data_IF_955522874538
#
_entry.id   IF_955522874538
#
_cell.length_a   1.000
_cell.length_b   1.000
_cell.length_c   1.000
_cell.angle_alpha   90.00
_cell.angle_beta   90.00
_cell.angle_gamma   90.00
#
_symmetry.space_group_name_H-M   'P 1'
#
loop_
_entity.id
_entity.type
_entity.pdbx_description
1 polymer ?
#
# COMPACT_ATOMS: atom_id res chain seq x y z
N UNK A 1 12.34 14.13 20.69
CA UNK A 1 11.89 14.88 19.42
C UNK A 1 10.85 14.02 18.52
N UNK A 2 9.89 13.96 17.80
CA UNK A 2 9.43 13.56 16.15
C UNK A 2 9.70 14.61 15.09
N UNK A 3 10.46 13.84 14.13
CA UNK A 3 10.87 14.79 12.57
C UNK A 3 10.26 14.05 11.99
N UNK A 4 9.24 14.84 11.08
CA UNK A 4 8.53 13.45 9.78
C UNK A 4 9.25 14.29 8.51
N UNK A 5 9.67 14.37 7.20
CA UNK A 5 10.04 14.63 6.13
C UNK A 5 8.96 14.06 5.25
N UNK A 6 8.14 14.65 4.41
CA UNK A 6 7.61 13.86 3.34
C UNK A 6 7.69 15.12 2.12
N UNK A 7 8.18 14.16 1.59
CA UNK A 7 8.24 14.47 -0.20
C UNK A 7 7.37 13.91 -1.56
N UNK A 8 6.55 14.82 -2.15
CA UNK A 8 5.70 13.80 -3.17
C UNK A 8 5.48 14.41 -4.13
N UNK A 9 5.56 13.88 -5.54
CA UNK A 9 6.10 13.95 -6.50
C UNK A 9 4.55 13.50 -7.34
N UNK A 10 4.15 14.16 -8.16
CA UNK A 10 3.28 14.16 -9.58
C UNK A 10 2.80 13.94 -10.84
N UNK A 11 3.29 13.43 -11.66
CA UNK A 11 2.79 14.24 -13.20
C UNK A 11 2.21 13.12 -14.47
N UNK A 12 1.62 13.60 -15.12
CA UNK A 12 1.00 12.60 -16.57
C UNK A 12 0.78 13.66 -17.48
N UNK A 13 1.37 12.83 -18.64
CA UNK A 13 1.25 12.84 -20.00
C UNK A 13 -0.05 12.28 -21.03
N UNK A 14 -0.75 13.30 -21.70
CA UNK A 14 -1.85 12.60 -21.99
C UNK A 14 -1.33 13.12 -23.86
N UNK A 15 -1.52 11.97 -24.56
CA UNK A 15 -0.93 12.20 -26.06
C UNK A 15 -2.43 11.59 -26.96
N UNK A 16 -3.33 12.48 -27.59
CA UNK A 16 -4.21 11.96 -28.54
C UNK A 16 -3.52 11.74 -29.88
N UNK A 17 -2.98 10.25 -29.97
CA UNK A 17 -2.74 9.86 -31.44
C UNK A 17 -3.52 9.97 -32.75
N UNK A 18 -4.47 9.67 -32.33
CA UNK A 18 -5.90 10.10 -33.62
C UNK A 18 -7.18 10.32 -33.40
N UNK A 19 -8.25 11.17 -33.67
CA UNK A 19 -9.24 11.46 -32.94
C UNK A 19 -9.90 10.06 -32.73
N UNK A 20 -10.10 10.05 -31.15
CA UNK A 20 -10.84 9.22 -30.44
C UNK A 20 -10.10 8.32 -29.79
N UNK A 21 -9.02 8.20 -30.05
CA UNK A 21 -7.41 7.18 -29.72
C UNK A 21 -6.45 8.08 -28.32
N UNK A 22 -6.54 8.14 -27.65
CA UNK A 22 -5.59 8.87 -26.65
C UNK A 22 -4.80 7.46 -25.83
N UNK A 23 -3.28 8.29 -25.24
CA UNK A 23 -2.82 7.25 -24.44
C UNK A 23 -2.40 8.26 -23.15
N UNK A 24 -2.68 7.54 -22.39
CA UNK A 24 -2.20 8.35 -20.75
C UNK A 24 -1.05 7.73 -20.22
N UNK A 25 -0.15 8.24 -20.14
CA UNK A 25 1.28 7.99 -19.12
C UNK A 25 1.38 8.74 -17.70
N UNK A 26 0.58 8.23 -16.48
CA UNK A 26 1.03 8.96 -15.20
C UNK A 26 2.10 8.34 -14.06
N UNK A 27 2.77 9.13 -13.04
CA UNK A 27 3.52 9.05 -12.36
C UNK A 27 3.33 9.87 -11.03
N UNK A 28 3.19 8.80 -9.93
CA UNK A 28 3.58 9.05 -8.21
C UNK A 28 4.72 8.90 -7.76
N UNK A 29 5.34 9.76 -7.29
CA UNK A 29 6.68 9.57 -5.70
C UNK A 29 6.17 9.92 -5.13
N UNK A 30 5.72 9.21 -3.74
CA UNK A 30 6.10 9.77 -2.43
C UNK A 30 7.28 9.45 -1.83
N UNK A 31 7.63 9.81 -0.74
CA UNK A 31 8.76 8.90 -0.05
C UNK A 31 8.30 10.11 1.46
N UNK A 32 8.06 9.32 2.66
CA UNK A 32 8.40 9.85 3.90
C UNK A 32 9.65 9.11 4.93
N UNK A 33 10.15 10.44 5.37
CA UNK A 33 11.34 9.63 6.08
C UNK A 33 10.64 10.26 7.56
N UNK A 34 11.16 9.24 8.68
CA UNK A 34 10.28 9.24 9.99
C UNK A 34 12.16 9.21 11.25
N UNK A 35 11.85 10.55 12.01
CA UNK A 35 13.08 10.31 12.74
C UNK A 35 12.68 10.66 13.88
N UNK A 36 12.92 9.63 15.40
CA UNK A 36 11.92 9.80 16.44
C UNK A 36 13.37 9.82 17.59
N UNK A 37 13.70 10.49 18.32
CA UNK A 37 14.32 10.62 19.05
C UNK A 37 14.16 11.23 20.61
N UNK A 38 14.50 9.90 21.82
CA UNK A 38 14.03 9.71 22.84
C UNK A 38 15.01 9.92 24.12
N UNK A 39 14.90 10.82 24.91
CA UNK A 39 15.82 10.99 25.63
C UNK A 39 15.65 11.18 27.19
N UNK A 40 15.79 10.12 28.03
CA UNK A 40 15.44 10.17 29.51
C UNK A 40 16.76 10.63 30.51
N UNK A 41 17.04 11.78 31.04
CA UNK A 41 17.82 12.24 31.29
C UNK A 41 17.72 11.51 33.39
N UNK A 42 18.80 11.25 33.67
CA UNK A 42 18.69 10.76 35.29
C UNK A 42 17.95 11.74 36.03
N UNK A 43 17.69 11.33 37.03
CA UNK A 43 16.60 11.99 38.21
C UNK A 43 14.75 11.76 37.46
N UNK A 44 14.91 11.63 35.76
CA UNK A 44 13.21 11.88 35.76
C UNK A 44 12.79 10.37 35.89
N UNK A 45 11.27 10.59 36.08
CA UNK A 45 10.41 9.16 36.34
C UNK A 45 10.48 8.78 35.44
N UNK A 46 10.82 8.43 34.20
CA UNK A 46 10.79 7.43 32.79
C UNK A 46 12.62 6.65 33.18
N UNK A 47 13.18 7.53 33.64
CA UNK A 47 14.71 7.15 33.71
C UNK A 47 14.09 5.64 35.05
N UNK A 48 13.57 6.53 36.46
CA UNK A 48 13.46 5.78 37.48
C UNK A 48 12.62 4.54 37.37
N UNK A 49 12.15 4.49 35.80
CA UNK A 49 10.92 2.73 36.13
C UNK A 49 12.29 2.70 35.31
N UNK A 50 13.23 2.64 34.14
CA UNK A 50 14.34 1.93 33.59
C UNK A 50 15.58 1.66 34.56
N UNK A 51 15.23 1.49 36.03
CA UNK A 51 15.90 1.15 36.85
C UNK A 51 17.25 1.90 37.16
N UNK A 52 16.66 3.25 37.39
CA UNK A 52 16.91 4.71 37.73
C UNK A 52 18.17 4.94 36.90
N UNK A 53 18.06 4.58 35.45
CA UNK A 53 19.36 5.03 34.68
C UNK A 53 18.76 5.72 33.81
N UNK A 54 19.46 6.72 33.13
CA UNK A 54 19.36 7.41 31.98
C UNK A 54 19.06 6.54 30.43
N UNK A 55 18.37 6.85 29.83
CA UNK A 55 18.06 6.50 28.67
C UNK A 55 17.85 6.87 27.61
N UNK A 56 18.79 6.41 26.32
CA UNK A 56 18.25 7.11 24.97
C UNK A 56 17.65 5.96 24.00
N UNK A 57 16.98 6.67 22.88
CA UNK A 57 16.17 5.67 21.78
C UNK A 57 16.63 6.63 20.79
N UNK A 58 16.95 6.06 19.59
CA UNK A 58 16.99 6.99 17.78
C UNK A 58 16.29 5.68 17.41
N UNK A 59 15.10 6.67 16.42
CA UNK A 59 14.25 5.29 15.46
C UNK A 59 14.12 5.77 14.86
N UNK A 60 14.27 5.50 12.94
CA UNK A 60 14.36 6.07 11.95
C UNK A 60 13.72 4.90 11.01
N UNK A 61 12.60 5.60 10.02
CA UNK A 61 11.95 5.01 9.31
C UNK A 61 11.72 5.66 7.73
N UNK A 62 11.55 4.68 6.88
CA UNK A 62 11.74 5.45 5.06
C UNK A 62 10.63 4.68 4.60
N UNK A 63 9.68 5.20 4.84
CA UNK A 63 8.59 4.52 3.56
C UNK A 63 8.60 5.70 1.75
N UNK A 64 8.77 4.68 0.80
CA UNK A 64 9.17 4.92 -0.30
C UNK A 64 7.88 4.38 -1.10
N UNK A 65 7.20 4.93 -1.73
CA UNK A 65 6.06 4.77 -3.23
C UNK A 65 5.85 5.35 -3.80
N UNK A 66 5.97 4.50 -4.94
CA UNK A 66 5.83 5.04 -6.51
C UNK A 66 4.70 3.98 -6.90
N UNK A 67 4.26 4.64 -8.47
CA UNK A 67 3.06 4.09 -9.12
C UNK A 67 3.48 5.06 -10.56
N UNK A 68 3.24 3.63 -11.45
CA UNK A 68 3.26 3.97 -12.86
C UNK A 68 2.05 3.55 -13.74
N UNK A 69 1.39 4.07 -14.21
CA UNK A 69 -0.11 4.18 -14.36
C UNK A 69 -0.37 4.22 -16.01
N UNK A 70 -0.55 3.70 -17.12
CA UNK A 70 -0.73 3.82 -18.08
C UNK A 70 -1.80 3.04 -19.16
N UNK A 71 -2.59 3.88 -19.79
CA UNK A 71 -3.56 3.39 -20.78
C UNK A 71 -3.95 3.86 -21.95
N UNK A 72 -4.62 3.20 -22.37
CA UNK A 72 -5.05 3.74 -23.90
C UNK A 72 -6.50 3.58 -24.09
N UNK A 73 -6.98 4.90 -24.25
CA UNK A 73 -8.64 4.94 -24.16
C UNK A 73 -9.19 5.18 -26.20
N UNK A 74 -9.66 4.32 -26.34
CA UNK A 74 -10.83 4.55 -27.62
C UNK A 74 -12.09 5.19 -27.43
N UNK A 75 -12.28 6.32 -27.67
CA UNK A 75 -13.81 6.55 -27.56
C UNK A 75 -14.34 6.73 -29.27
N UNK A 76 -15.49 6.33 -28.99
CA UNK A 76 -16.31 6.67 -30.58
C UNK A 76 -17.83 6.72 -30.58
N UNK A 77 -18.36 7.21 -31.71
CA UNK A 77 -19.70 7.99 -31.13
C UNK A 77 -20.46 7.85 -32.70
N UNK A 78 -21.50 7.03 -32.46
CA UNK A 78 -21.92 7.00 -33.94
C UNK A 78 -23.70 6.61 -33.74
N UNK A 79 -23.83 8.02 -34.39
CA UNK A 79 -25.45 8.62 -33.81
C UNK A 79 -25.79 8.60 -32.18
N UNK A 80 -26.88 7.30 -32.06
CA UNK A 80 -27.45 7.18 -30.95
C UNK A 80 -26.18 6.01 -29.82
N UNK A 81 -24.87 5.62 -30.34
CA UNK A 81 -24.13 4.56 -29.41
C UNK A 81 -22.68 5.28 -29.49
N UNK A 82 -22.81 5.15 -28.68
CA UNK A 82 -21.27 5.55 -27.63
C UNK A 82 -20.64 4.55 -26.74
N UNK A 83 -19.11 4.51 -27.71
CA UNK A 83 -18.49 3.51 -26.80
C UNK A 83 -17.20 4.20 -26.16
N UNK A 84 -16.46 3.59 -24.97
CA UNK A 84 -15.63 3.87 -24.46
C UNK A 84 -14.86 2.29 -24.33
N UNK A 85 -13.98 2.23 -24.72
CA UNK A 85 -12.79 1.22 -24.79
C UNK A 85 -11.95 1.59 -24.04
N UNK A 86 -10.65 0.60 -22.38
CA UNK A 86 -10.04 1.27 -22.07
C UNK A 86 -9.35 0.15 -21.98
N UNK A 87 -7.62 -0.12 -22.38
CA UNK A 87 -6.73 -0.79 -21.65
C UNK A 87 -5.90 0.08 -21.28
N UNK A 88 -5.27 -0.62 -20.29
CA UNK A 88 -4.57 -0.43 -19.51
C UNK A 88 -2.98 -0.92 -18.65
N UNK A 89 -2.27 -0.78 -18.03
CA UNK A 89 -1.40 -1.46 -16.96
C UNK A 89 -0.93 -0.25 -15.92
N UNK A 90 -0.60 -0.96 -14.71
CA UNK A 90 -0.30 -0.31 -13.37
C UNK A 90 0.60 -1.10 -12.37
N UNK A 91 1.38 -0.55 -12.46
CA UNK A 91 3.20 -1.30 -11.62
C UNK A 91 2.24 0.08 -10.28
N UNK A 92 2.65 -0.83 -9.22
CA UNK A 92 2.88 -0.15 -8.23
C UNK A 92 4.11 -0.61 -6.66
N UNK A 93 4.67 0.45 -6.16
CA UNK A 93 5.66 -0.35 -5.61
C UNK A 93 5.87 0.01 -4.08
N UNK A 94 5.96 -0.37 -3.05
CA UNK A 94 6.36 0.15 -1.93
C UNK A 94 7.54 -0.40 -1.18
N UNK A 95 8.73 0.11 -0.51
CA UNK A 95 9.39 -0.02 0.31
C UNK A 95 9.25 0.27 2.23
N UNK A 96 9.49 -0.55 2.87
CA UNK A 96 9.59 0.70 4.24
C UNK A 96 11.02 -0.53 4.94
N UNK A 97 11.80 0.71 4.70
CA UNK A 97 12.70 0.49 5.88
C UNK A 97 12.19 1.03 7.84
N UNK A 98 13.14 0.47 8.56
CA UNK A 98 13.29 0.88 9.64
C UNK A 98 14.39 0.24 10.66
N UNK A 99 14.88 1.10 11.44
CA UNK A 99 16.24 1.48 12.21
C UNK A 99 15.82 1.83 13.17
N UNK A 100 15.83 0.93 14.93
CA UNK A 100 16.09 1.11 16.38
C UNK A 100 17.47 1.04 16.54
N UNK A 101 17.68 2.36 17.40
CA UNK A 101 18.85 1.58 18.52
C UNK A 101 18.30 2.45 19.93
N UNK A 102 18.61 1.71 20.62
CA UNK A 102 18.60 1.81 22.35
C UNK A 102 19.84 1.67 23.17
N UNK A 103 20.23 2.37 23.97
CA UNK A 103 21.09 2.33 25.38
C UNK A 103 20.45 2.68 26.49
N UNK A 104 21.10 2.26 27.58
CA UNK A 104 20.92 3.19 28.51
C UNK A 104 22.27 3.18 29.25
N UNK A 105 22.56 3.77 30.64
CA UNK A 105 23.50 4.32 30.87
C UNK A 105 24.37 4.91 31.08
N UNK A 106 24.53 6.20 30.78
CA UNK A 106 24.80 7.34 29.87
C UNK A 106 25.99 8.25 31.05
N UNK A 107 27.34 7.80 30.57
CA UNK A 107 27.78 8.77 31.34
C UNK A 107 27.59 10.44 31.63
N UNK A 108 27.06 11.17 30.51
CA UNK A 108 26.88 12.17 30.74
C UNK A 108 25.45 12.40 30.26
N UNK A 109 24.53 13.20 30.46
CA UNK A 109 23.10 13.65 30.28
C UNK A 109 23.25 14.68 29.33
N UNK A 110 23.93 15.79 28.96
CA UNK A 110 24.41 16.74 27.97
C UNK A 110 24.37 16.12 26.56
N UNK A 111 24.71 15.32 26.35
CA UNK A 111 24.47 15.00 24.18
C UNK A 111 23.17 14.49 24.31
N UNK A 112 22.50 13.98 24.91
CA UNK A 112 21.21 13.48 24.61
C UNK A 112 21.33 12.11 23.72
N UNK A 113 20.57 12.13 22.75
CA UNK A 113 20.64 10.79 21.50
C UNK A 113 21.46 11.52 20.29
N UNK A 114 22.61 12.14 20.83
CA UNK A 114 23.15 13.00 19.50
C UNK A 114 24.34 12.00 19.60
N UNK A 115 24.45 10.90 20.82
CA UNK A 115 25.81 10.21 20.70
C UNK A 115 25.16 8.34 21.79
N UNK A 116 24.63 7.98 21.08
CA UNK A 116 23.94 7.01 21.54
C UNK A 116 24.61 6.03 21.82
N UNK A 117 26.16 5.75 21.20
CA UNK A 117 27.19 5.51 21.61
C UNK A 117 28.04 5.42 22.64
N UNK A 118 27.66 6.36 23.60
CA UNK A 118 28.13 5.97 24.99
C UNK A 118 27.23 5.92 25.91
N UNK A 119 26.09 4.74 26.16
CA UNK A 119 25.45 4.71 26.64
C UNK A 119 26.30 3.07 26.74
N UNK A 120 26.75 2.88 28.40
CA UNK A 120 27.53 2.01 28.88
C UNK A 120 26.61 0.10 28.51
N UNK A 121 25.58 0.43 28.64
CA UNK A 121 24.43 -0.93 27.97
C UNK A 121 23.50 -0.58 26.78
N UNK A 122 23.80 -1.15 25.91
CA UNK A 122 23.09 -1.59 24.69
C UNK A 122 21.58 -2.18 24.92
N UNK A 123 20.67 -1.42 25.00
CA UNK A 123 19.81 -2.22 25.30
C UNK A 123 18.73 -2.98 23.83
N UNK A 124 18.82 -2.15 22.71
CA UNK A 124 18.03 -3.04 21.68
C UNK A 124 18.88 -2.12 20.64
N UNK A 125 19.01 -3.04 19.27
CA UNK A 125 19.18 -2.76 18.08
C UNK A 125 18.31 -3.79 16.83
N UNK A 126 17.70 -2.73 16.38
CA UNK A 126 16.40 -3.35 15.41
C UNK A 126 16.62 -2.62 14.04
N UNK A 127 16.23 -3.73 13.07
CA UNK A 127 16.37 -3.18 12.00
C UNK A 127 15.65 -3.92 10.63
N UNK A 128 14.45 -3.65 9.93
CA UNK A 128 13.62 -4.43 9.26
C UNK A 128 13.56 -3.43 7.96
N UNK A 129 13.63 -4.49 6.75
CA UNK A 129 12.93 -3.98 5.28
C UNK A 129 12.20 -4.66 4.88
N UNK A 130 11.08 -4.32 4.25
CA UNK A 130 10.26 -4.98 3.35
C UNK A 130 9.92 -3.88 2.04
N UNK A 131 9.48 -5.18 1.56
CA UNK A 131 8.76 -4.50 -0.29
C UNK A 131 7.74 -5.24 -0.70
N UNK A 132 7.28 -4.31 -1.39
CA UNK A 132 5.59 -5.00 -1.86
C UNK A 132 5.99 -4.55 -3.73
N UNK A 133 5.24 -5.11 -4.66
CA UNK A 133 5.27 -4.90 -5.70
C UNK A 133 3.80 -5.38 -6.32
N UNK A 134 3.15 -4.75 -6.84
CA UNK A 134 1.88 -4.84 -7.70
C UNK A 134 1.95 -4.64 -8.98
N UNK A 135 1.67 -5.57 -10.05
CA UNK A 135 1.52 -5.50 -11.71
C UNK A 135 0.43 -5.76 -11.62
N UNK A 136 -0.90 -4.87 -12.28
CA UNK A 136 -2.03 -5.26 -12.99
C UNK A 136 -2.19 -4.76 -13.79
N UNK A 137 -2.90 -5.43 -14.59
CA UNK A 137 -3.46 -5.08 -16.41
C UNK A 137 -4.85 -5.39 -15.91
N UNK A 138 -5.79 -4.08 -16.98
CA UNK A 138 -7.06 -4.12 -17.18
C UNK A 138 -7.40 -3.89 -17.89
N UNK A 139 -8.70 -4.23 -18.10
CA UNK A 139 -9.45 -3.27 -19.45
C UNK A 139 -10.86 -3.30 -18.75
N UNK A 140 -11.52 -1.94 -19.55
CA UNK A 140 -12.73 -1.91 -19.65
C UNK A 140 -13.77 -0.98 -20.62
N UNK A 141 -14.80 -1.66 -20.59
CA UNK A 141 -15.92 -1.21 -22.07
C UNK A 141 -16.68 -0.49 -21.02
N UNK A 142 -17.03 0.20 -21.69
CA UNK A 142 -18.30 1.31 -21.55
C UNK A 142 -19.28 1.41 -23.10
N UNK A 143 -20.52 0.91 -22.84
CA UNK A 143 -21.41 1.37 -23.81
C UNK A 143 -22.61 2.08 -22.94
N UNK A 144 -22.73 3.17 -24.38
CA UNK A 144 -23.75 4.19 -23.60
C UNK A 144 -24.87 4.22 -25.55
N UNK A 145 -26.17 3.67 -25.25
CA UNK A 145 -27.13 3.83 -26.24
C UNK A 145 -28.03 4.95 -25.71
N UNK A 146 -28.25 6.45 -26.79
CA UNK A 146 -29.38 7.17 -26.40
C UNK A 146 -29.25 8.16 -24.92
N UNK A 147 -28.33 7.89 -24.43
CA UNK A 147 -28.09 7.83 -22.89
C UNK A 147 -29.37 7.48 -21.78
N UNK A 148 -29.92 6.37 -22.32
CA UNK A 148 -30.74 5.45 -21.17
C UNK A 148 -30.76 4.46 -21.26
N UNK A 149 -29.62 3.20 -21.63
CA UNK A 149 -28.94 2.23 -21.21
C UNK A 149 -27.31 2.74 -21.57
N UNK A 150 -26.54 2.26 -20.55
CA UNK A 150 -25.41 2.42 -19.62
C UNK A 150 -25.03 0.79 -19.59
N UNK A 151 -23.63 0.52 -20.35
CA UNK A 151 -23.24 -0.85 -19.55
C UNK A 151 -22.04 -0.77 -19.24
N UNK A 152 -21.27 -1.32 -18.44
CA UNK A 152 -20.25 -0.88 -18.30
C UNK A 152 -19.45 -2.62 -17.70
N UNK A 153 -18.46 -3.01 -18.54
CA UNK A 153 -17.78 -4.30 -17.71
C UNK A 153 -16.28 -4.04 -17.85
N UNK A 154 -15.90 -4.36 -17.11
CA UNK A 154 -14.23 -4.25 -16.94
C UNK A 154 -14.08 -6.08 -16.22
N UNK A 155 -12.45 -5.71 -16.56
CA UNK A 155 -11.56 -7.33 -16.08
C UNK A 155 -10.37 -6.65 -15.97
N UNK A 156 -9.95 -7.08 -14.74
CA UNK A 156 -8.34 -6.61 -13.50
C UNK A 156 -7.93 -8.06 -13.48
N UNK A 157 -6.67 -8.01 -13.78
CA UNK A 157 -5.63 -9.13 -13.40
C UNK A 157 -4.64 -8.49 -12.83
N UNK A 158 -4.44 -8.76 -11.19
CA UNK A 158 -3.19 -8.23 -10.64
C UNK A 158 -2.35 -9.90 -9.90
N UNK A 159 -1.24 -9.03 -10.05
CA UNK A 159 0.05 -9.74 -9.83
C UNK A 159 0.69 -9.48 -8.70
N UNK A 160 0.70 -9.64 -7.41
CA UNK A 160 1.45 -9.45 -6.15
C UNK A 160 2.59 -10.18 -5.70
N UNK A 161 3.81 -9.58 -5.37
CA UNK A 161 4.78 -10.13 -5.00
C UNK A 161 4.72 -10.45 -3.19
N UNK A 162 3.22 -9.94 -2.53
CA UNK A 162 2.65 -11.00 -1.70
C UNK A 162 2.72 -12.56 -1.10
N UNK A 163 1.89 -12.51 -2.61
CA UNK A 163 1.61 -13.72 -2.49
C UNK A 163 2.92 -15.11 -3.12
N UNK A 164 2.45 -16.52 -3.19
CA UNK A 164 3.15 -17.36 -3.62
C UNK A 164 3.38 -17.55 -5.09
N UNK A 165 4.89 -17.86 -5.28
CA UNK A 165 4.61 -18.17 -7.17
C UNK A 165 3.69 -18.69 -7.83
N UNK A 166 3.25 -19.65 -7.34
CA UNK A 166 1.93 -20.73 -7.54
C UNK A 166 0.24 -19.75 -7.94
N UNK A 167 0.38 -18.59 -7.31
CA UNK A 167 -0.91 -17.73 -6.91
C UNK A 167 -0.73 -16.48 -7.00
N UNK A 168 0.19 -16.07 -7.45
CA UNK A 168 0.58 -14.66 -7.54
C UNK A 168 -0.59 -13.98 -8.36
N UNK A 169 -1.34 -14.31 -9.17
CA UNK A 169 -2.51 -13.60 -10.37
C UNK A 169 -4.00 -13.88 -10.03
N UNK A 170 -4.51 -12.58 -9.50
CA UNK A 170 -6.21 -12.64 -9.28
C UNK A 170 -6.70 -12.12 -10.59
N UNK A 171 -7.80 -12.35 -10.85
CA UNK A 171 -8.65 -11.94 -11.80
C UNK A 171 -10.11 -11.92 -11.35
N UNK A 172 -10.19 -10.39 -11.63
CA UNK A 172 -11.36 -9.20 -10.99
C UNK A 172 -12.42 -9.12 -12.22
N UNK A 173 -13.53 -9.82 -12.02
CA UNK A 173 -14.09 -9.34 -13.23
C UNK A 173 -15.52 -8.57 -12.33
N UNK A 174 -15.59 -7.19 -13.21
CA UNK A 174 -17.16 -6.91 -12.94
C UNK A 174 -17.53 -6.58 -14.25
N UNK A 175 -19.61 -6.14 -14.15
CA UNK A 175 -20.10 -5.46 -14.67
C UNK A 175 -21.23 -4.77 -14.13
N UNK A 176 -21.65 -3.84 -14.77
CA UNK A 176 -22.75 -2.72 -14.36
C UNK A 176 -23.71 -2.69 -15.50
N UNK A 177 -24.99 -2.69 -14.69
CA UNK A 177 -25.83 -1.61 -16.45
C UNK A 177 -27.14 -0.90 -15.36
N UNK A 178 -26.56 0.47 -16.18
CA UNK A 178 -27.77 1.05 -15.95
C UNK A 178 -28.88 1.74 -17.07
N UNK A 179 -30.17 1.71 -16.29
CA UNK A 179 -31.44 2.40 -16.83
C UNK A 179 -31.96 3.46 -16.92
N UNK A 180 -31.74 4.87 -17.73
CA UNK A 180 -32.42 6.12 -17.14
C UNK A 180 -33.75 6.01 -17.64
N UNK A 181 -34.96 5.71 -16.65
CA UNK A 181 -36.00 5.67 -17.09
C UNK A 181 -36.31 7.30 -17.47
N UNK A 182 -36.38 8.12 -16.50
CA UNK A 182 -36.56 9.33 -16.75
C UNK A 182 -36.37 10.02 -18.53
N UNK A 183 -35.70 8.85 -19.31
CA UNK A 183 -35.31 9.54 -20.79
C UNK A 183 -36.27 8.79 -21.51
N UNK A 184 -37.18 7.67 -21.14
CA UNK A 184 -38.17 6.85 -21.79
C UNK A 184 -39.00 7.71 -22.34
N UNK A 185 -39.91 7.33 -23.68
CA UNK A 185 -40.93 8.41 -23.88
C UNK A 185 -42.34 8.26 -22.90
N UNK A 186 -42.36 7.27 -22.04
CA UNK A 186 -43.41 7.07 -21.20
C UNK A 186 -43.39 7.85 -20.01
N UNK A 187 -42.42 8.64 -19.79
CA UNK A 187 -41.86 9.59 -18.46
C UNK A 187 -41.66 11.29 -18.78
N UNK A 188 -41.98 11.31 -20.18
CA UNK A 188 -41.83 12.88 -20.67
C UNK A 188 -42.83 13.38 -20.17
N UNK A 189 -44.36 12.76 -19.89
CA UNK A 189 -45.76 13.70 -19.34
C UNK A 189 -45.19 13.67 -17.59
N UNK A 190 -44.35 13.30 -16.67
CA UNK A 190 -44.21 13.12 -15.60
C UNK A 190 -43.09 14.21 -15.13
N UNK A 191 -43.91 15.40 -14.98
CA UNK A 191 -42.88 16.56 -14.25
C UNK A 191 -42.33 16.78 -13.09
N UNK A 192 -42.78 15.45 -12.08
CA UNK A 192 -42.63 15.98 -10.62
C UNK A 192 -41.31 14.41 -10.62
N UNK A 193 -40.75 14.09 -11.66
CA UNK A 193 -39.85 13.25 -11.80
C UNK A 193 -38.63 13.66 -12.24
N UNK A 194 -37.54 14.39 -11.94
CA UNK A 194 -36.52 15.27 -12.53
C UNK A 194 -35.28 13.66 -13.18
N UNK A 195 -35.26 12.89 -12.59
CA UNK A 195 -34.47 11.65 -12.82
C UNK A 195 -34.45 10.66 -12.24
N UNK A 196 -34.83 9.89 -12.51
CA UNK A 196 -35.52 8.28 -12.55
C UNK A 196 -34.24 7.28 -13.23
N UNK A 197 -33.45 6.64 -12.67
CA UNK A 197 -32.11 5.52 -12.90
C UNK A 197 -31.81 4.52 -12.02
N UNK A 198 -31.91 3.31 -12.77
CA UNK A 198 -32.03 2.01 -11.95
C UNK A 198 -30.79 1.83 -12.80
N UNK A 199 -30.08 0.87 -11.43
CA UNK A 199 -28.69 0.62 -11.58
C UNK A 199 -28.20 -1.03 -10.96
N UNK A 200 -27.91 -1.40 -11.65
CA UNK A 200 -27.28 -3.12 -11.27
C UNK A 200 -25.95 -3.32 -11.41
N UNK A 201 -25.36 -3.65 -10.62
CA UNK A 201 -23.61 -4.18 -10.54
C UNK A 201 -23.33 -5.09 -9.88
N UNK A 202 -22.06 -6.31 -10.31
CA UNK A 202 -22.14 -6.86 -9.82
C UNK A 202 -20.48 -7.40 -9.99
N UNK A 203 -19.44 -8.27 -9.04
CA UNK A 203 -18.13 -7.80 -9.61
C UNK A 203 -17.22 -8.56 -7.94
N UNK A 204 -16.05 -9.35 -9.02
CA UNK A 204 -15.09 -9.07 -7.27
C UNK A 204 -14.39 -8.72 -7.35
N UNK A 205 -13.60 -8.85 -6.30
CA UNK A 205 -12.97 -7.98 -5.43
C UNK A 205 -11.83 -8.73 -4.81
N UNK A 206 -10.36 -8.69 -4.48
CA UNK A 206 -9.56 -8.74 -3.95
C UNK A 206 -8.76 -8.28 -3.39
N UNK A 207 -8.30 -9.44 -1.99
CA UNK A 207 -7.61 -8.39 -0.67
C UNK A 207 -6.27 -8.93 -0.53
N UNK A 208 -5.38 -7.82 -0.69
CA UNK A 208 -4.13 -8.41 -0.63
C UNK A 208 -3.20 -7.54 0.76
N UNK A 209 -4.22 -7.34 1.67
CA UNK A 209 -3.73 -6.84 2.82
C UNK A 209 -3.52 -7.58 4.20
N UNK A 210 -2.33 -9.02 3.12
CA UNK A 210 -1.79 -9.61 4.45
C UNK A 210 -0.56 -9.37 4.17
N UNK A 211 0.32 -9.75 5.81
CA UNK A 211 1.79 -9.51 6.11
C UNK A 211 2.64 -9.69 4.64
N UNK A 212 3.61 -9.12 4.28
CA UNK A 212 4.96 -9.58 3.34
C UNK A 212 5.30 -10.19 4.11
N UNK A 213 5.82 -11.67 2.68
CA UNK A 213 6.90 -12.31 3.22
C UNK A 213 5.80 -14.21 3.86
N UNK A 214 4.65 -13.78 4.29
CA UNK A 214 3.97 -15.01 5.05
C UNK A 214 4.08 -15.86 4.09
N UNK A 215 3.99 -15.85 2.77
CA UNK A 215 4.59 -17.50 1.74
C UNK A 215 5.87 -18.01 1.95
N UNK A 216 6.67 -17.16 2.45
CA UNK A 216 8.09 -17.97 2.72
C UNK A 216 8.23 -18.77 4.20
N UNK A 217 9.06 -19.42 4.28
CA UNK A 217 9.37 -20.03 5.04
C UNK A 217 10.09 -18.91 6.53
N UNK A 218 9.57 -18.63 7.09
CA UNK A 218 10.06 -17.37 8.01
C UNK A 218 11.14 -18.32 9.50
N UNK A 219 12.22 -18.02 9.58
CA UNK A 219 13.17 -18.29 10.49
C UNK A 219 13.19 -17.41 11.87
N UNK A 220 13.06 -18.22 12.86
CA UNK A 220 13.08 -17.26 14.60
C UNK A 220 14.42 -17.87 14.87
N UNK A 221 15.64 -16.80 15.29
CA UNK A 221 16.43 -16.86 16.25
C UNK A 221 16.16 -16.77 17.50
N UNK A 222 16.20 -18.14 18.19
CA UNK A 222 15.76 -18.45 18.97
C UNK A 222 17.41 -19.07 19.94
N UNK A 223 17.54 -18.38 20.90
CA UNK A 223 19.10 -18.32 21.92
C UNK A 223 19.23 -19.26 22.93
N UNK A 224 19.11 -20.52 22.46
CA UNK A 224 19.42 -21.38 23.67
C UNK A 224 21.17 -21.83 24.44
N UNK A 225 20.96 -22.01 25.66
CA UNK A 225 22.71 -22.01 26.30
C UNK A 225 22.69 -23.40 26.65
N UNK A 226 23.80 -23.56 25.71
CA UNK A 226 24.66 -24.75 25.89
C UNK A 226 25.55 -24.99 26.52
N UNK A 227 25.55 -24.99 27.86
CA UNK A 227 26.81 -24.66 28.58
C UNK A 227 27.18 -23.11 28.83
N UNK A 228 28.50 -22.84 29.08
CA UNK A 228 28.96 -21.49 29.02
C UNK A 228 28.81 -20.59 27.70
N UNK A 229 27.93 -21.34 26.00
CA UNK A 229 27.82 -20.98 24.96
C UNK A 229 26.16 -20.54 24.85
N UNK A 230 25.94 -19.44 24.03
CA UNK A 230 24.70 -19.44 23.29
C UNK A 230 24.88 -19.66 22.32
N UNK A 231 23.95 -20.99 21.67
CA UNK A 231 23.37 -21.02 20.31
C UNK A 231 22.31 -20.54 20.11
N UNK A 232 22.68 -19.80 18.05
CA UNK A 232 21.78 -19.45 17.91
C UNK A 232 21.03 -20.67 16.87
N UNK A 233 19.94 -20.97 17.34
CA UNK A 233 18.75 -21.88 16.64
C UNK A 233 17.99 -21.58 15.63
N UNK A 234 17.99 -21.51 14.53
CA UNK A 234 17.08 -21.53 13.80
C UNK A 234 15.95 -22.16 13.42
N UNK A 235 14.71 -22.06 14.05
CA UNK A 235 13.24 -22.85 14.07
C UNK A 235 12.38 -22.14 13.03
N UNK A 236 11.73 -23.15 11.77
CA UNK A 236 10.53 -22.69 11.65
C UNK A 236 9.46 -22.76 12.22
N UNK A 237 8.60 -21.47 12.42
CA UNK A 237 7.37 -21.23 13.18
C UNK A 237 6.30 -22.40 12.55
N UNK A 238 6.00 -23.37 13.77
CA UNK A 238 5.11 -24.72 13.65
C UNK A 238 3.90 -24.36 13.08
N UNK A 239 3.48 -25.27 12.14
CA UNK A 239 2.11 -24.91 11.95
C UNK A 239 0.90 -24.26 12.39
N UNK A 240 1.13 -24.95 13.91
CA UNK A 240 0.03 -24.56 14.51
C UNK A 240 -0.04 -23.12 15.07
N UNK A 241 1.63 -22.04 14.98
CA UNK A 241 0.76 -20.98 15.59
C UNK A 241 1.06 -19.99 14.21
N UNK A 242 0.73 -20.22 13.18
CA UNK A 242 0.01 -19.44 12.09
C UNK A 242 -1.53 -19.46 12.64
N UNK A 243 -2.42 -20.20 13.35
CA UNK A 243 -3.65 -20.62 13.60
C UNK A 243 -4.06 -19.38 14.50
N UNK A 244 -3.33 -18.53 15.18
CA UNK A 244 -3.46 -18.02 16.20
C UNK A 244 -3.44 -16.36 16.35
N UNK A 245 -3.51 -15.97 15.13
CA UNK A 245 -3.16 -14.53 14.80
C UNK A 245 -4.46 -14.04 14.10
#
# INVERSE_FOLDING_TARGET
>A
TKRAEMWSGNGSISWQIIKGLTFKTAGTYNTTNNRTNIFYKDGSKEAYRNGQKPYGRTQMGRDVRWTNFNNLTWKQKVKKHNYDVMLGHEVSFRSTEYLLGEAMDFPFDNLGNDYLGLGATPSKVESSYSEKMLLSFFARGNYNYDNRYLLTATVRADGSTVFSNKNKWGFFPSFSAAWRVSEEAFMKDVDWVSNFKVRLGWGIVGNDRISNYLSMDLYEASKYGVGNNTCLLYTSPSPRDRTRS
#
